data_IF_582319773033
#
_entry.id   IF_582319773033
#
_cell.length_a   1.000
_cell.length_b   1.000
_cell.length_c   1.000
_cell.angle_alpha   90.00
_cell.angle_beta   90.00
_cell.angle_gamma   90.00
#
_symmetry.space_group_name_H-M   'P 1'
#
loop_
_entity.id
_entity.type
_entity.pdbx_description
1 polymer ?
#
# COMPACT_ATOMS: atom_id res chain seq x y z
N UNK A 1 25.63 2.99 13.07
CA UNK A 1 24.36 2.92 12.78
C UNK A 1 23.63 4.36 12.70
N UNK A 2 23.06 4.12 11.15
CA UNK A 2 22.07 4.88 10.32
C UNK A 2 21.10 4.39 11.26
N UNK A 3 20.64 5.44 11.54
CA UNK A 3 18.82 5.76 12.67
C UNK A 3 18.25 5.80 11.60
N UNK A 4 17.53 4.45 11.27
CA UNK A 4 16.44 4.56 9.79
C UNK A 4 15.19 5.63 10.15
N UNK A 5 14.93 6.16 9.13
CA UNK A 5 13.98 7.18 8.59
C UNK A 5 13.02 6.49 8.44
N UNK A 6 12.16 5.54 9.09
CA UNK A 6 11.34 4.37 9.18
C UNK A 6 9.83 5.29 9.38
N UNK A 7 10.45 6.34 10.96
CA UNK A 7 9.40 6.89 11.26
C UNK A 7 8.70 8.26 11.06
N UNK A 8 8.83 8.85 10.41
CA UNK A 8 8.65 10.17 10.21
C UNK A 8 7.73 10.30 9.19
N UNK A 9 7.03 9.62 8.17
CA UNK A 9 6.11 10.02 7.48
C UNK A 9 4.46 8.67 7.71
N UNK A 10 4.59 8.18 8.14
CA UNK A 10 3.34 7.43 8.77
C UNK A 10 2.83 8.23 10.12
N UNK A 11 4.19 8.82 10.55
CA UNK A 11 4.23 9.85 11.82
C UNK A 11 3.71 11.09 11.12
N UNK A 12 3.66 11.83 10.11
CA UNK A 12 3.41 12.64 9.73
C UNK A 12 1.73 12.36 9.36
N UNK A 13 1.13 11.44 9.10
CA UNK A 13 -0.19 11.36 9.17
C UNK A 13 -0.90 11.62 10.69
N UNK A 14 0.08 10.51 11.34
CA UNK A 14 -0.44 10.49 12.89
C UNK A 14 0.16 11.67 13.75
N UNK A 15 1.29 12.34 13.52
CA UNK A 15 1.01 13.34 14.50
C UNK A 15 0.82 15.09 13.90
N UNK A 16 0.17 14.82 12.58
CA UNK A 16 -1.05 15.96 12.80
C UNK A 16 -2.28 16.14 13.68
N UNK A 17 -2.58 14.73 14.18
CA UNK A 17 -3.66 14.30 14.95
C UNK A 17 -3.27 14.66 16.83
N UNK A 18 -2.36 15.69 16.52
CA UNK A 18 -2.35 16.38 18.21
C UNK A 18 -1.98 17.57 17.90
N UNK A 19 -2.65 18.40 17.04
CA UNK A 19 -2.43 19.79 17.05
C UNK A 19 -3.47 20.36 18.01
N UNK A 20 -2.79 20.54 18.92
CA UNK A 20 -3.08 21.93 20.27
C UNK A 20 -3.16 23.38 19.42
N UNK A 21 -4.67 23.96 18.48
CA UNK A 21 -4.73 24.66 18.62
C UNK A 21 -4.11 26.18 18.82
N UNK A 22 -3.39 26.62 18.27
CA UNK A 22 -2.76 27.81 18.31
C UNK A 22 -3.06 28.60 19.72
N UNK A 23 -2.45 28.73 20.58
CA UNK A 23 -2.96 29.55 21.42
C UNK A 23 -3.31 31.29 21.15
N UNK A 24 -4.78 31.57 20.58
CA UNK A 24 -4.48 33.00 20.00
C UNK A 24 -4.46 33.97 21.12
N UNK A 25 -3.30 34.87 20.74
CA UNK A 25 -2.71 35.75 22.07
C UNK A 25 -3.75 36.62 22.66
N UNK A 26 -4.90 36.43 23.34
CA UNK A 26 -5.69 38.23 23.89
C UNK A 26 -4.91 38.59 24.27
N UNK A 27 -4.65 39.74 23.94
CA UNK A 27 -4.34 41.17 25.05
C UNK A 27 -5.41 41.47 25.70
N UNK A 28 -5.14 41.47 26.91
CA UNK A 28 -5.30 42.71 28.17
C UNK A 28 -4.70 42.66 28.97
N UNK A 29 -4.34 44.00 29.26
CA UNK A 29 -3.52 44.73 29.99
C UNK A 29 -4.36 44.95 31.37
N UNK A 30 -4.03 44.72 32.71
CA UNK A 30 -4.57 45.76 33.98
C UNK A 30 -5.02 44.87 35.19
N UNK A 31 -4.22 45.37 36.29
CA UNK A 31 -4.42 45.15 37.41
C UNK A 31 -4.82 44.43 38.72
N UNK A 32 -4.08 43.93 39.49
CA UNK A 32 -3.98 43.94 40.63
C UNK A 32 -5.45 43.44 41.78
N UNK A 33 -4.81 42.94 42.89
CA UNK A 33 -6.15 41.87 43.51
C UNK A 33 -6.52 42.58 44.59
N UNK A 34 -7.62 41.52 45.15
CA UNK A 34 -7.34 40.94 46.51
C UNK A 34 -8.27 39.63 46.87
N UNK A 35 -7.70 38.86 48.02
CA UNK A 35 -8.09 38.13 49.12
C UNK A 35 -8.77 36.58 48.80
N UNK A 36 -7.52 36.13 49.89
CA UNK A 36 -8.27 35.02 50.39
C UNK A 36 -10.15 34.69 50.30
N UNK A 37 -10.02 33.95 50.48
CA UNK A 37 -10.98 33.11 51.39
C UNK A 37 -10.73 31.35 51.54
N UNK A 38 -10.37 30.42 52.05
CA UNK A 38 -10.84 28.96 52.81
C UNK A 38 -12.03 28.55 52.78
N UNK A 39 -12.84 27.55 52.07
CA UNK A 39 -14.02 26.89 52.09
C UNK A 39 -13.34 25.58 53.07
N UNK A 40 -14.18 25.17 53.70
CA UNK A 40 -14.36 23.69 54.44
C UNK A 40 -14.90 22.60 53.83
N UNK A 41 -13.81 21.33 53.74
CA UNK A 41 -14.61 19.93 53.19
C UNK A 41 -15.62 19.76 54.20
N UNK A 42 -16.90 19.03 53.34
CA UNK A 42 -17.87 18.17 54.22
C UNK A 42 -18.11 16.95 53.60
N UNK A 43 -17.78 15.95 54.47
CA UNK A 43 -17.91 14.15 53.98
C UNK A 43 -19.26 14.05 53.44
N UNK A 44 -19.30 13.21 52.33
CA UNK A 44 -20.84 12.31 51.97
C UNK A 44 -21.20 11.53 52.95
N UNK A 45 -22.46 10.98 52.99
CA UNK A 45 -22.81 10.29 53.70
C UNK A 45 -22.73 8.54 52.85
N UNK A 46 -22.41 7.34 53.75
CA UNK A 46 -22.47 6.08 53.52
C UNK A 46 -23.83 5.82 52.68
N UNK A 47 -24.04 4.59 51.69
CA UNK A 47 -25.35 4.31 51.29
C UNK A 47 -25.32 2.76 52.41
N UNK A 48 -26.66 2.84 52.70
CA UNK A 48 -27.69 1.89 53.44
C UNK A 48 -28.03 0.96 53.02
N UNK A 49 -27.21 -0.74 53.00
CA UNK A 49 -27.74 -1.57 52.32
C UNK A 49 -29.00 -2.39 52.71
N UNK A 50 -30.15 -1.97 51.94
CA UNK A 50 -31.79 -2.61 52.26
C UNK A 50 -31.68 -3.96 51.43
N UNK A 51 -31.34 -4.96 52.63
CA UNK A 51 -31.90 -6.29 52.07
C UNK A 51 -33.02 -6.94 51.65
N UNK A 52 -33.66 -6.86 50.61
CA UNK A 52 -34.77 -7.44 50.55
C UNK A 52 -35.02 -9.08 50.33
N UNK A 53 -35.81 -9.19 50.86
CA UNK A 53 -36.74 -10.67 50.96
C UNK A 53 -36.62 -11.54 49.97
N UNK A 54 -36.44 -12.54 50.06
CA UNK A 54 -36.49 -13.42 48.67
C UNK A 54 -37.87 -14.38 49.00
N UNK A 55 -38.86 -13.73 48.50
CA UNK A 55 -40.10 -14.68 47.82
C UNK A 55 -39.92 -16.11 47.57
N UNK A 56 -39.90 -17.09 47.95
CA UNK A 56 -39.74 -18.85 47.08
C UNK A 56 -40.90 -18.88 46.40
N UNK A 57 -41.25 -18.12 44.82
CA UNK A 57 -42.45 -19.03 44.78
C UNK A 57 -42.71 -20.13 43.62
N UNK A 58 -42.85 -21.51 44.16
CA UNK A 58 -43.18 -22.66 43.33
C UNK A 58 -43.81 -22.47 42.11
N UNK A 59 -43.13 -22.64 40.75
CA UNK A 59 -43.56 -22.54 39.60
C UNK A 59 -44.35 -24.36 39.15
N UNK A 60 -45.36 -24.09 38.88
CA UNK A 60 -45.70 -25.84 38.39
C UNK A 60 -45.15 -25.79 36.91
N UNK A 61 -44.79 -27.09 37.07
CA UNK A 61 -43.55 -27.55 35.73
C UNK A 61 -44.75 -27.70 34.67
N UNK A 62 -44.80 -26.58 33.73
CA UNK A 62 -45.07 -26.89 32.07
C UNK A 62 -44.50 -27.81 31.54
N UNK A 63 -44.82 -28.67 30.30
CA UNK A 63 -44.25 -29.62 29.86
C UNK A 63 -43.48 -29.18 28.85
N UNK A 64 -41.96 -29.07 28.93
CA UNK A 64 -40.92 -28.93 28.04
C UNK A 64 -41.02 -29.34 26.72
N UNK A 65 -41.20 -28.55 25.74
CA UNK A 65 -41.62 -28.84 24.34
C UNK A 65 -40.38 -29.74 23.98
N UNK A 66 -40.29 -30.52 23.15
CA UNK A 66 -39.47 -31.63 22.35
C UNK A 66 -38.59 -30.67 21.33
N UNK A 67 -36.99 -30.84 21.58
CA UNK A 67 -36.22 -29.98 21.00
C UNK A 67 -36.34 -30.01 19.09
N UNK A 68 -36.90 -28.84 19.00
CA UNK A 68 -36.79 -28.85 17.58
C UNK A 68 -35.53 -28.55 17.33
N UNK A 69 -35.20 -29.65 15.99
CA UNK A 69 -33.71 -29.72 15.54
C UNK A 69 -33.27 -28.33 14.80
N UNK A 70 -31.72 -27.96 15.51
CA UNK A 70 -31.30 -26.63 15.37
C UNK A 70 -31.02 -27.20 13.84
N UNK A 71 -31.48 -25.72 13.34
CA UNK A 71 -31.05 -25.76 12.00
C UNK A 71 -29.44 -25.67 11.37
N UNK A 72 -28.90 -26.88 10.60
CA UNK A 72 -27.46 -27.05 10.10
C UNK A 72 -27.11 -25.49 10.27
N UNK A 73 -25.78 -24.53 10.88
CA UNK A 73 -25.45 -23.64 10.73
C UNK A 73 -25.39 -23.16 9.01
N UNK A 74 -25.69 -22.49 8.80
CA UNK A 74 -25.77 -21.36 7.34
C UNK A 74 -24.09 -21.10 7.25
N UNK A 75 -23.61 -21.84 5.93
CA UNK A 75 -22.35 -21.53 5.92
C UNK A 75 -22.24 -19.78 6.27
N UNK A 76 -20.89 -19.37 6.74
CA UNK A 76 -19.99 -18.08 6.45
C UNK A 76 -20.48 -17.84 4.85
N UNK A 77 -20.86 -16.72 4.76
CA UNK A 77 -20.51 -15.60 3.37
C UNK A 77 -18.88 -15.73 3.54
N UNK A 78 -18.14 -16.16 2.19
CA UNK A 78 -16.95 -15.80 1.98
C UNK A 78 -17.10 -14.46 1.66
N UNK A 79 -16.22 -13.40 2.15
CA UNK A 79 -15.96 -12.26 2.16
C UNK A 79 -14.99 -11.56 0.81
N UNK A 80 -14.16 -12.78 0.44
CA UNK A 80 -13.20 -12.32 -1.06
C UNK A 80 -14.23 -13.13 -1.69
N UNK A 81 -14.96 -13.33 -1.96
CA UNK A 81 -15.55 -14.09 -3.30
C UNK A 81 -15.40 -13.08 -4.35
N UNK A 82 -15.83 -12.06 -4.30
CA UNK A 82 -15.48 -10.55 -5.73
C UNK A 82 -14.46 -9.55 -5.69
N UNK A 83 -12.88 -10.14 -4.49
CA UNK A 83 -12.16 -9.30 -4.73
C UNK A 83 -11.61 -9.38 -6.22
N UNK A 84 -11.12 -8.16 -6.69
CA UNK A 84 -10.18 -8.09 -7.92
C UNK A 84 -8.71 -8.29 -7.80
N UNK A 85 -7.74 -8.91 -8.03
CA UNK A 85 -6.51 -8.64 -8.33
C UNK A 85 -5.66 -7.44 -8.33
N UNK A 86 -5.12 -6.69 -7.56
CA UNK A 86 -3.83 -5.84 -7.76
C UNK A 86 -2.89 -6.53 -8.06
N UNK A 87 -1.68 -5.87 -9.11
CA UNK A 87 -0.39 -6.18 -9.25
C UNK A 87 -0.01 -4.43 -9.23
N UNK A 88 1.48 -4.29 -8.66
CA UNK A 88 2.17 -3.72 -8.68
C UNK A 88 2.95 -3.46 -10.01
N UNK A 89 3.44 -2.08 -10.54
CA UNK A 89 3.60 -1.73 -11.61
C UNK A 89 5.18 -2.49 -11.81
N UNK A 90 5.73 -3.16 -10.55
CA UNK A 90 7.11 -3.92 -10.85
C UNK A 90 7.20 -5.75 -10.64
N UNK A 91 5.83 -5.97 -10.50
CA UNK A 91 5.31 -7.12 -9.94
C UNK A 91 5.77 -7.97 -8.92
N UNK A 92 6.11 -7.09 -8.00
CA UNK A 92 6.94 -7.71 -6.59
C UNK A 92 5.63 -7.63 -5.39
N UNK A 93 4.14 -7.09 -6.08
CA UNK A 93 3.17 -7.48 -5.20
C UNK A 93 1.67 -7.51 -5.81
N UNK A 94 1.64 -8.58 -5.73
CA UNK A 94 -0.07 -9.10 -5.24
C UNK A 94 -0.77 -8.80 -4.00
N UNK A 95 -2.15 -7.88 -3.91
CA UNK A 95 -3.25 -8.50 -3.61
C UNK A 95 -4.24 -8.53 -4.02
N UNK A 96 -5.50 -8.81 -2.96
CA UNK A 96 -7.09 -9.26 -3.26
C UNK A 96 -7.36 -7.72 -2.71
N UNK A 97 -8.53 -7.13 -3.23
CA UNK A 97 -9.34 -6.27 -2.99
C UNK A 97 -10.43 -5.82 -3.37
N UNK A 98 -12.16 -5.46 -2.63
CA UNK A 98 -13.21 -5.89 -3.74
C UNK A 98 -12.89 -4.68 -4.69
N UNK A 99 -14.17 -5.00 -5.83
CA UNK A 99 -13.67 -4.14 -6.76
C UNK A 99 -14.50 -2.57 -6.80
N UNK A 100 -14.90 -1.79 -5.11
CA UNK A 100 -15.71 -0.68 -5.56
C UNK A 100 -14.91 -0.12 -4.29
N UNK A 101 -13.58 -0.75 -3.64
CA UNK A 101 -12.83 -0.04 -3.18
C UNK A 101 -11.48 0.89 -4.13
N UNK A 102 -11.49 2.22 -3.29
CA UNK A 102 -10.75 3.15 -4.23
C UNK A 102 -9.16 2.49 -3.79
N UNK A 103 -8.68 2.88 -5.17
CA UNK A 103 -7.01 2.15 -4.80
C UNK A 103 -6.10 3.12 -5.34
N UNK A 104 -5.27 3.95 -4.64
CA UNK A 104 -4.32 4.43 -5.03
C UNK A 104 -2.80 3.92 -4.93
N UNK A 105 -1.87 4.23 -5.57
CA UNK A 105 0.02 3.46 -5.60
C UNK A 105 0.55 4.82 -6.28
N UNK A 106 1.58 4.87 -4.77
CA UNK A 106 2.82 5.91 -5.15
C UNK A 106 4.22 5.50 -5.29
N UNK A 107 4.61 5.29 -6.54
CA UNK A 107 5.87 4.87 -6.86
C UNK A 107 6.75 5.67 -6.47
N UNK A 108 8.30 5.81 -5.71
CA UNK A 108 9.19 6.44 -5.04
C UNK A 108 10.47 5.54 -5.38
N UNK A 109 11.95 6.13 -6.66
CA UNK A 109 13.06 4.90 -6.16
C UNK A 109 13.43 4.25 -4.59
N UNK A 110 13.34 3.35 -4.92
CA UNK A 110 13.24 2.21 -3.52
C UNK A 110 11.99 2.13 -2.48
N UNK A 111 10.97 2.63 -3.23
CA UNK A 111 9.84 2.52 -2.10
C UNK A 111 8.08 2.89 -2.90
N UNK A 112 7.49 1.15 -2.64
CA UNK A 112 6.15 1.56 -3.21
C UNK A 112 5.28 1.57 -1.76
N UNK A 113 4.31 2.67 -1.93
CA UNK A 113 3.38 2.95 -1.15
C UNK A 113 1.87 2.68 -1.96
N UNK A 114 1.01 1.52 -1.37
CA UNK A 114 -0.65 0.90 -1.79
C UNK A 114 -1.44 1.82 -0.61
N UNK A 115 -2.56 3.04 -1.51
CA UNK A 115 -3.38 3.31 -0.12
C UNK A 115 -5.11 2.27 -0.78
N UNK A 116 -5.27 1.55 -0.19
CA UNK A 116 -6.84 1.31 -0.17
C UNK A 116 -7.61 1.63 0.60
N UNK A 117 -8.93 2.59 0.27
CA UNK A 117 -10.29 2.78 0.91
C UNK A 117 -11.81 2.41 0.73
N UNK A 118 -12.47 2.23 1.74
CA UNK A 118 -13.52 1.52 1.47
C UNK A 118 -14.44 2.77 0.20
N UNK A 119 -14.07 3.78 0.04
CA UNK A 119 -14.51 4.70 -1.02
C UNK A 119 -13.53 6.12 -1.10
N UNK A 120 -13.73 6.91 -2.45
CA UNK A 120 -12.68 7.62 -2.66
C UNK A 120 -12.99 8.96 -1.42
N UNK A 121 -14.09 8.72 -0.69
CA UNK A 121 -14.14 9.71 0.07
C UNK A 121 -13.26 9.51 1.24
N UNK A 122 -13.02 8.24 1.63
CA UNK A 122 -12.82 7.45 2.41
C UNK A 122 -10.94 8.20 2.70
N UNK A 123 -10.69 7.74 1.33
CA UNK A 123 -9.40 8.05 1.44
C UNK A 123 -9.03 9.58 1.12
N UNK A 124 -9.70 10.67 1.22
CA UNK A 124 -9.46 11.78 1.61
C UNK A 124 -9.70 12.13 2.87
N UNK A 125 -10.47 11.37 3.94
CA UNK A 125 -10.74 11.12 5.20
C UNK A 125 -9.69 10.60 6.04
N UNK A 126 -9.06 9.57 5.39
CA UNK A 126 -7.58 9.20 6.18
C UNK A 126 -6.56 10.48 5.69
N UNK A 127 -6.61 11.11 5.04
CA UNK A 127 -5.07 12.25 4.76
C UNK A 127 -5.86 13.25 5.53
N UNK A 128 -6.73 14.08 5.73
CA UNK A 128 -7.59 14.73 6.70
C UNK A 128 -7.98 13.97 8.47
N UNK A 129 -7.64 12.61 8.49
CA UNK A 129 -7.92 12.47 9.95
C UNK A 129 -9.38 12.29 10.34
N UNK A 130 -10.42 12.30 9.68
CA UNK A 130 -11.82 12.07 10.12
C UNK A 130 -12.09 11.08 9.96
N UNK A 131 -12.32 10.60 11.39
CA UNK A 131 -12.49 9.26 11.52
C UNK A 131 -13.69 9.30 11.97
N UNK A 132 -14.69 10.30 11.12
CA UNK A 132 -16.06 10.39 11.60
C UNK A 132 -17.21 9.98 11.66
N UNK A 133 -16.68 8.95 9.71
CA UNK A 133 -18.09 8.35 9.20
C UNK A 133 -17.07 6.47 9.42
N UNK A 134 -18.14 5.55 9.38
CA UNK A 134 -17.60 3.96 8.66
C UNK A 134 -16.69 4.05 7.76
N UNK A 135 -15.59 3.45 7.77
CA UNK A 135 -14.78 3.66 6.99
C UNK A 135 -13.81 2.13 7.69
N UNK A 136 -12.84 1.57 6.21
CA UNK A 136 -12.05 0.61 5.85
C UNK A 136 -11.03 0.92 4.97
N UNK A 137 -9.79 0.76 5.51
CA UNK A 137 -8.96 0.84 4.46
C UNK A 137 -7.23 0.00 5.04
N UNK A 138 -6.49 0.00 4.06
CA UNK A 138 -5.34 -0.64 3.87
C UNK A 138 -4.63 0.43 3.54
N UNK A 139 -3.00 0.72 4.41
CA UNK A 139 -2.52 1.19 3.48
C UNK A 139 -0.73 0.27 3.68
N UNK A 140 -0.02 0.16 2.74
CA UNK A 140 1.10 -0.99 2.49
C UNK A 140 1.97 -0.05 2.17
N UNK A 141 3.22 -0.06 2.87
CA UNK A 141 4.55 0.60 2.44
C UNK A 141 5.48 -0.62 2.51
N UNK A 142 6.51 -0.45 1.21
CA UNK A 142 7.33 -1.17 0.84
C UNK A 142 8.64 -0.48 0.69
N UNK A 143 9.46 -0.59 1.75
CA UNK A 143 11.00 -0.77 1.31
C UNK A 143 12.15 -1.08 1.01
N UNK A 144 12.48 -1.03 -0.26
CA UNK A 144 14.13 -2.16 -0.45
C UNK A 144 14.85 -1.81 0.48
N UNK A 145 14.93 -2.11 1.77
CA UNK A 145 15.79 -2.10 2.80
C UNK A 145 17.13 -2.69 2.63
N UNK A 146 18.07 -2.32 2.50
CA UNK A 146 19.74 -2.80 1.80
C UNK A 146 20.44 -2.53 3.28
N UNK A 147 20.42 -3.26 4.27
CA UNK A 147 21.07 -3.18 5.42
C UNK A 147 20.80 -5.21 6.37
N UNK A 148 21.24 -5.01 7.33
CA UNK A 148 21.35 -6.09 8.32
C UNK A 148 19.68 -6.57 8.60
N UNK A 149 20.29 -7.96 8.78
CA UNK A 149 18.47 -9.06 8.82
C UNK A 149 18.16 -8.34 10.01
N UNK A 150 16.71 -7.58 9.75
CA UNK A 150 15.67 -7.12 11.03
C UNK A 150 14.19 -8.37 10.82
N UNK A 151 14.53 -9.34 12.37
CA UNK A 151 13.29 -9.84 12.43
C UNK A 151 12.33 -8.55 12.61
N UNK A 152 10.33 -9.46 12.18
CA UNK A 152 9.30 -8.65 11.87
C UNK A 152 9.09 -7.99 13.87
N UNK A 153 8.87 -8.65 14.22
CA UNK A 153 9.29 -8.31 15.46
C UNK A 153 9.91 -7.19 16.14
N UNK A 154 11.15 -7.11 15.89
CA UNK A 154 11.79 -6.18 16.31
C UNK A 154 11.29 -4.88 15.32
N UNK A 155 11.11 -4.50 13.94
CA UNK A 155 10.68 -3.72 13.32
C UNK A 155 9.39 -3.66 14.08
N UNK A 156 8.30 -4.22 14.22
CA UNK A 156 7.19 -4.19 14.76
C UNK A 156 7.39 -3.05 16.10
N UNK A 157 8.18 -3.85 16.99
CA UNK A 157 8.27 -3.32 18.31
C UNK A 157 9.01 -1.74 18.16
N UNK A 158 9.60 -1.33 17.50
CA UNK A 158 10.38 -0.84 16.82
C UNK A 158 9.15 0.50 16.37
N UNK A 159 8.76 0.35 15.51
CA UNK A 159 7.47 1.13 15.19
C UNK A 159 6.53 1.35 16.46
N UNK A 160 5.79 0.57 17.16
CA UNK A 160 5.26 0.61 18.49
C UNK A 160 5.73 1.97 19.25
N UNK A 161 6.80 1.54 19.59
CA UNK A 161 7.85 2.72 20.24
C UNK A 161 7.88 3.95 20.00
N UNK A 162 7.44 4.17 18.82
CA UNK A 162 7.41 5.46 17.81
C UNK A 162 5.54 6.21 18.37
N UNK A 163 4.76 5.42 18.27
CA UNK A 163 3.66 5.72 18.18
C UNK A 163 3.35 6.60 19.38
N UNK A 164 2.33 7.68 19.02
CA UNK A 164 1.87 9.14 20.19
C UNK A 164 1.25 8.21 21.42
N UNK A 165 1.12 8.55 22.41
CA UNK A 165 0.64 8.01 23.65
C UNK A 165 -0.80 8.26 23.27
N UNK A 166 -2.08 8.43 22.24
CA UNK A 166 -2.82 8.30 22.53
C UNK A 166 -3.57 6.92 21.88
N UNK A 167 -2.76 6.12 21.42
CA UNK A 167 -2.84 4.66 20.83
C UNK A 167 -2.83 3.67 22.48
N UNK A 168 -3.56 3.45 22.12
CA UNK A 168 -3.70 2.02 23.11
C UNK A 168 -3.02 0.79 22.49
N UNK A 169 -2.34 -0.27 22.76
CA UNK A 169 -2.18 -1.67 22.35
C UNK A 169 -3.07 -2.21 22.75
N UNK A 170 -3.83 -3.19 21.90
CA UNK A 170 -5.31 -4.02 22.41
C UNK A 170 -4.56 -5.83 22.07
N UNK A 171 -4.32 -6.03 23.09
CA UNK A 171 -3.30 -7.44 23.19
C UNK A 171 -2.24 -7.97 23.03
N UNK A 172 -1.48 -9.02 22.88
CA UNK A 172 -0.30 -9.29 22.60
C UNK A 172 0.07 -9.50 21.32
N UNK A 173 1.43 -9.36 20.68
CA UNK A 173 1.65 -9.34 19.30
C UNK A 173 1.25 -10.73 18.59
N UNK A 174 1.09 -10.62 17.90
CA UNK A 174 1.37 -12.16 16.65
C UNK A 174 2.07 -12.37 16.27
N UNK A 175 3.10 -13.32 16.40
CA UNK A 175 4.47 -13.31 15.29
C UNK A 175 4.11 -15.02 15.07
N UNK A 176 4.57 -14.71 13.55
CA UNK A 176 4.40 -16.60 12.74
C UNK A 176 5.59 -16.11 11.76
N UNK A 177 5.24 -17.44 11.06
CA UNK A 177 6.27 -17.52 9.61
C UNK A 177 5.69 -18.34 8.73
N UNK A 178 5.43 -17.77 7.46
CA UNK A 178 4.87 -18.44 6.16
C UNK A 178 5.70 -18.14 4.83
N UNK A 179 6.22 -19.44 4.29
CA UNK A 179 6.88 -19.87 3.09
C UNK A 179 8.16 -19.14 3.17
N UNK A 180 8.70 -19.10 4.81
CA UNK A 180 10.36 -18.40 4.99
C UNK A 180 10.10 -16.97 4.90
N UNK A 181 9.13 -15.98 5.15
CA UNK A 181 8.75 -14.71 5.66
C UNK A 181 8.14 -14.96 7.23
N UNK A 182 9.19 -13.84 7.54
CA UNK A 182 8.65 -13.53 9.16
C UNK A 182 7.27 -12.44 9.48
N UNK A 183 6.54 -12.87 9.79
CA UNK A 183 5.24 -11.91 10.01
C UNK A 183 5.36 -11.25 11.68
N UNK A 184 4.80 -10.13 11.75
CA UNK A 184 4.41 -9.55 13.04
C UNK A 184 3.76 -8.33 12.79
N UNK A 185 2.85 -9.01 14.15
CA UNK A 185 1.23 -7.92 13.70
C UNK A 185 0.57 -7.44 15.03
N UNK A 186 0.13 -6.39 15.13
CA UNK A 186 -0.11 -6.13 16.41
C UNK A 186 -1.18 -5.07 16.44
N UNK A 187 -2.54 -5.24 17.25
CA UNK A 187 -3.49 -4.30 16.77
C UNK A 187 -3.85 -2.83 17.99
N UNK A 188 -4.09 -2.19 17.64
CA UNK A 188 -3.74 -0.93 18.36
C UNK A 188 -5.39 -0.43 18.38
N UNK A 189 -5.82 0.29 19.37
CA UNK A 189 -6.74 1.66 19.37
C UNK A 189 -6.20 2.94 19.54
N UNK A 190 -6.39 3.74 18.46
CA UNK A 190 -5.92 5.38 18.77
C UNK A 190 -7.56 5.79 18.74
N UNK A 191 -7.72 6.90 19.70
CA UNK A 191 -8.83 8.35 19.35
C UNK A 191 -8.26 9.54 19.37
N UNK A 192 -9.21 10.26 18.44
CA UNK A 192 -8.98 11.48 18.32
C UNK A 192 -10.12 12.37 18.23
N UNK A 193 -9.94 13.60 18.11
CA UNK A 193 -11.50 14.25 18.29
C UNK A 193 -12.80 13.88 17.67
N UNK A 194 -12.48 13.35 16.44
CA UNK A 194 -13.57 12.60 15.63
C UNK A 194 -14.24 11.51 15.45
N UNK A 195 -13.07 10.40 16.29
CA UNK A 195 -13.36 8.92 16.67
C UNK A 195 -12.51 8.56 17.52
N UNK A 196 -12.85 6.95 17.41
CA UNK A 196 -11.93 5.80 17.62
C UNK A 196 -11.41 5.20 16.31
N UNK A 197 -10.31 4.69 16.12
CA UNK A 197 -9.77 3.91 15.30
C UNK A 197 -9.35 2.48 15.51
N UNK A 198 -9.87 1.56 15.45
CA UNK A 198 -9.32 0.22 15.45
C UNK A 198 -8.00 -0.13 14.40
N UNK A 199 -6.48 -0.03 14.28
CA UNK A 199 -5.59 -0.59 13.53
C UNK A 199 -5.07 -1.58 13.97
N UNK A 200 -4.38 -2.29 12.54
CA UNK A 200 -3.51 -3.70 13.01
C UNK A 200 -2.33 -3.29 12.05
N UNK A 201 -0.89 -3.02 12.96
CA UNK A 201 0.29 -3.24 11.96
C UNK A 201 0.58 -4.93 11.62
N UNK A 202 0.72 -4.81 10.26
CA UNK A 202 1.53 -6.33 10.40
C UNK A 202 2.53 -5.63 9.53
N UNK A 203 4.00 -6.35 9.97
CA UNK A 203 5.33 -6.24 9.36
C UNK A 203 5.68 -7.93 8.98
N UNK A 204 6.15 -7.68 7.51
CA UNK A 204 6.54 -8.33 6.97
C UNK A 204 7.94 -8.26 6.51
N UNK A 205 9.12 -9.20 7.13
CA UNK A 205 10.12 -9.27 6.81
C UNK A 205 10.69 -10.43 6.03
N UNK A 206 11.61 -10.45 5.24
CA UNK A 206 12.60 -11.62 4.83
C UNK A 206 14.22 -10.92 4.49
N UNK A 207 14.63 -10.97 3.01
CA UNK A 207 15.71 -9.45 2.80
C UNK A 207 14.96 -8.40 2.75
N UNK A 208 13.95 -8.29 2.48
CA UNK A 208 12.91 -7.08 2.11
C UNK A 208 12.18 -6.87 3.42
N UNK A 209 11.78 -5.71 3.57
CA UNK A 209 10.72 -5.02 4.72
C UNK A 209 9.20 -4.50 3.98
N UNK A 210 8.00 -5.16 4.29
CA UNK A 210 6.90 -4.39 4.08
C UNK A 210 6.24 -3.94 5.75
N UNK A 211 5.23 -3.09 5.50
CA UNK A 211 4.36 -2.83 6.76
C UNK A 211 2.99 -2.34 6.05
N UNK A 212 2.32 -2.85 6.57
CA UNK A 212 0.54 -3.02 6.09
C UNK A 212 0.40 -2.73 6.99
N UNK A 213 -0.65 -1.71 7.00
CA UNK A 213 -1.75 -0.83 8.39
C UNK A 213 -2.90 -1.05 7.76
N UNK A 214 -3.68 -2.24 8.12
CA UNK A 214 -5.07 -2.02 7.93
C UNK A 214 -5.84 -1.50 9.17
N UNK A 215 -6.73 -0.79 9.07
CA UNK A 215 -7.56 -0.13 10.10
C UNK A 215 -9.46 0.00 9.70
N UNK A 216 -9.91 0.42 10.34
CA UNK A 216 -11.00 0.30 10.67
C UNK A 216 -11.30 1.58 11.59
N UNK A 217 -12.30 2.08 11.33
CA UNK A 217 -13.20 3.34 12.45
C UNK A 217 -14.16 2.56 13.20
N UNK A 218 -14.38 2.98 14.55
CA UNK A 218 -14.72 2.59 15.53
C UNK A 218 -16.34 1.75 15.48
N UNK A 219 -17.00 3.10 14.32
CA UNK A 219 -18.41 2.92 14.04
C UNK A 219 -18.73 1.90 13.16
N UNK A 220 -17.93 1.92 12.24
CA UNK A 220 -17.58 1.25 10.73
C UNK A 220 -16.75 -0.81 11.31
N UNK A 221 -16.19 -0.52 12.25
CA UNK A 221 -15.46 -2.04 12.73
C UNK A 221 -16.35 -3.46 12.35
N UNK A 222 -17.31 -3.42 12.88
CA UNK A 222 -18.00 -4.71 12.43
C UNK A 222 -18.52 -5.01 10.91
N UNK A 223 -17.88 -3.74 9.71
CA UNK A 223 -18.15 -3.67 8.56
C UNK A 223 -17.05 -4.12 7.87
N UNK A 224 -16.11 -3.44 8.06
CA UNK A 224 -14.82 -3.46 7.53
C UNK A 224 -13.61 -4.38 8.06
N UNK A 225 -13.53 -4.65 9.21
CA UNK A 225 -12.62 -5.64 10.20
C UNK A 225 -12.26 -7.02 8.86
N UNK A 226 -13.08 -7.61 9.01
CA UNK A 226 -13.02 -8.80 7.71
C UNK A 226 -12.77 -8.68 7.25
N UNK A 227 -12.83 -7.34 6.18
CA UNK A 227 -12.55 -7.47 4.53
C UNK A 227 -10.90 -6.64 4.40
N UNK A 228 -10.98 -5.74 5.37
CA UNK A 228 -9.06 -5.15 5.72
C UNK A 228 -8.29 -6.51 5.87
N UNK A 229 -8.84 -7.13 7.26
CA UNK A 229 -7.80 -8.39 7.43
C UNK A 229 -7.68 -9.21 5.90
N UNK A 230 -8.80 -9.43 5.40
CA UNK A 230 -8.72 -10.67 4.35
C UNK A 230 -8.01 -9.57 2.82
N UNK A 231 -7.81 -8.28 3.29
CA UNK A 231 -7.00 -7.74 1.66
C UNK A 231 -5.47 -8.18 2.61
N UNK A 232 -5.39 -7.83 3.83
CA UNK A 232 -3.85 -8.00 4.21
C UNK A 232 -3.20 -9.33 3.99
N UNK A 233 -4.31 -10.14 4.38
CA UNK A 233 -4.00 -11.78 4.21
C UNK A 233 -3.84 -11.99 2.43
N UNK A 234 -3.93 -11.52 2.16
CA UNK A 234 -4.23 -11.63 0.08
C UNK A 234 -2.96 -11.05 0.07
N UNK A 235 -1.94 -10.12 0.60
CA UNK A 235 -0.67 -10.15 0.55
C UNK A 235 -0.08 -11.26 -0.13
N UNK A 236 0.58 -10.80 -1.38
CA UNK A 236 1.80 -11.83 -1.73
C UNK A 236 3.16 -11.12 -2.07
N UNK A 237 3.74 -10.95 -1.66
CA UNK A 237 5.12 -10.67 -2.03
C UNK A 237 6.03 -11.55 -2.90
N UNK A 238 6.12 -11.10 -4.33
CA UNK A 238 7.23 -11.79 -5.37
C UNK A 238 8.54 -11.63 -5.18
N UNK A 239 8.75 -11.81 -4.49
CA UNK A 239 10.65 -11.65 -4.79
C UNK A 239 10.71 -12.29 -5.99
N UNK A 240 11.57 -10.94 -6.67
CA UNK A 240 12.58 -11.40 -8.24
C UNK A 240 14.05 -11.78 -7.63
N UNK A 241 14.02 -13.31 -7.47
CA UNK A 241 15.24 -13.68 -7.16
C UNK A 241 15.83 -14.00 -8.08
N UNK A 242 16.84 -13.40 -7.99
CA UNK A 242 18.43 -13.29 -8.91
C UNK A 242 18.38 -12.80 -10.13
N UNK A 243 17.85 -11.73 -10.88
CA UNK A 243 18.57 -11.66 -12.32
C UNK A 243 20.38 -12.07 -12.27
N UNK A 244 20.90 -12.56 -11.59
CA UNK A 244 22.32 -12.93 -11.64
C UNK A 244 22.96 -14.11 -11.40
N UNK A 245 22.05 -15.05 -11.42
CA UNK A 245 22.54 -16.82 -11.04
C UNK A 245 21.84 -17.59 -12.66
N UNK A 246 22.56 -17.77 -13.67
CA UNK A 246 22.26 -18.67 -14.74
C UNK A 246 21.86 -19.80 -14.22
N UNK A 247 20.63 -20.12 -14.14
CA UNK A 247 20.94 -22.12 -13.75
C UNK A 247 21.29 -22.57 -14.98
N UNK A 248 21.79 -23.77 -14.67
CA UNK A 248 22.11 -24.77 -15.97
C UNK A 248 20.68 -25.88 -16.23
N UNK A 249 21.17 -25.17 -17.40
CA UNK A 249 20.43 -25.88 -18.38
C UNK A 249 18.94 -25.70 -18.53
N UNK A 250 18.31 -24.29 -18.45
CA UNK A 250 16.69 -24.12 -18.92
C UNK A 250 16.53 -23.03 -19.46
N UNK A 251 15.74 -23.67 -21.05
CA UNK A 251 14.61 -22.62 -21.80
C UNK A 251 15.21 -20.91 -21.70
N UNK A 252 15.46 -20.56 -22.66
CA UNK A 252 15.45 -19.52 -22.95
C UNK A 252 14.19 -18.20 -22.01
N UNK A 253 14.84 -17.75 -21.11
CA UNK A 253 13.93 -16.76 -19.87
C UNK A 253 13.58 -15.62 -20.51
N UNK A 254 11.94 -15.86 -20.43
CA UNK A 254 11.38 -14.71 -20.85
C UNK A 254 11.76 -13.42 -20.02
N UNK A 255 11.82 -12.54 -21.02
CA UNK A 255 12.60 -11.01 -20.83
C UNK A 255 11.75 -10.43 -19.53
N UNK A 256 12.29 -9.46 -19.22
CA UNK A 256 11.83 -8.78 -17.61
C UNK A 256 10.76 -8.39 -17.96
N UNK A 257 9.81 -7.36 -17.03
CA UNK A 257 8.51 -6.98 -17.26
C UNK A 257 9.07 -5.91 -17.69
N UNK A 258 8.69 -5.18 -18.57
CA UNK A 258 8.66 -3.62 -18.89
C UNK A 258 8.10 -2.26 -17.90
N UNK A 259 9.22 -1.67 -17.52
CA UNK A 259 8.29 -0.34 -16.99
C UNK A 259 7.89 0.59 -17.54
N UNK A 260 6.84 0.44 -17.76
CA UNK A 260 5.72 1.43 -18.31
C UNK A 260 5.50 2.86 -17.75
N UNK A 261 6.13 3.03 -16.38
CA UNK A 261 5.78 4.62 -15.78
C UNK A 261 6.67 5.23 -16.23
N UNK A 262 7.80 5.15 -16.51
CA UNK A 262 8.84 6.06 -17.11
C UNK A 262 9.17 5.94 -18.65
N UNK A 263 8.76 7.05 -19.37
CA UNK A 263 9.12 7.04 -20.53
C UNK A 263 11.09 6.42 -20.96
N UNK A 264 11.86 6.22 -20.06
CA UNK A 264 13.25 5.70 -20.20
C UNK A 264 13.00 4.42 -19.72
N UNK A 265 12.30 3.90 -18.79
CA UNK A 265 12.04 2.45 -19.03
C UNK A 265 11.31 1.59 -20.37
N UNK A 266 10.47 2.21 -20.74
CA UNK A 266 9.81 1.72 -22.19
C UNK A 266 10.93 2.00 -23.20
N UNK A 267 11.81 3.05 -23.14
CA UNK A 267 12.92 2.94 -24.41
C UNK A 267 14.20 1.48 -24.05
N UNK A 268 14.74 1.64 -23.10
CA UNK A 268 15.17 0.80 -22.31
C UNK A 268 14.98 -0.92 -22.57
N UNK A 269 13.56 -0.78 -22.84
CA UNK A 269 12.58 -2.07 -23.02
C UNK A 269 13.11 -2.75 -24.37
N UNK A 270 13.45 -1.65 -24.94
CA UNK A 270 13.71 -1.62 -26.51
C UNK A 270 15.20 -2.40 -26.62
N UNK A 271 15.58 -1.59 -25.98
CA UNK A 271 17.22 -1.56 -26.21
C UNK A 271 17.45 -3.44 -25.41
N UNK A 272 16.88 -3.44 -24.78
CA UNK A 272 17.03 -5.05 -23.51
C UNK A 272 16.59 -6.07 -24.93
N UNK A 273 15.30 -5.86 -26.04
CA UNK A 273 14.69 -6.61 -26.64
C UNK A 273 16.02 -7.34 -27.64
N UNK A 274 16.49 -5.84 -28.19
CA UNK A 274 17.69 -6.08 -29.20
C UNK A 274 18.98 -6.76 -28.70
N UNK A 275 18.94 -6.66 -27.49
CA UNK A 275 20.27 -7.29 -26.40
C UNK A 275 20.31 -8.79 -26.53
N UNK A 276 18.86 -8.92 -25.75
CA UNK A 276 18.54 -10.53 -25.47
C UNK A 276 17.45 -10.90 -26.84
N UNK A 277 18.22 -10.40 -28.27
CA UNK A 277 16.56 -11.22 -29.03
C UNK A 277 15.46 -11.44 -28.49
N UNK A 278 14.94 -10.85 -27.67
CA UNK A 278 13.73 -11.13 -27.46
C UNK A 278 12.54 -10.53 -27.87
N UNK A 279 11.79 -10.91 -28.65
CA UNK A 279 10.87 -9.36 -29.48
C UNK A 279 9.57 -9.71 -29.34
N UNK A 280 8.89 -10.60 -28.05
CA UNK A 280 7.39 -11.01 -27.50
C UNK A 280 6.71 -9.93 -26.94
N UNK A 281 7.32 -8.95 -26.48
CA UNK A 281 6.64 -7.89 -25.74
C UNK A 281 6.85 -6.97 -26.14
N UNK A 282 7.87 -6.32 -27.41
CA UNK A 282 7.62 -5.41 -27.97
C UNK A 282 6.01 -4.98 -28.72
N UNK A 283 5.01 -5.93 -28.85
CA UNK A 283 3.55 -5.25 -29.18
C UNK A 283 2.90 -4.41 -27.69
N UNK A 284 3.47 -4.65 -26.84
CA UNK A 284 3.23 -3.74 -25.95
C UNK A 284 3.64 -2.41 -25.47
N UNK A 285 4.88 -1.95 -26.12
CA UNK A 285 5.29 -0.97 -26.38
C UNK A 285 4.34 0.39 -27.15
N UNK A 286 3.49 -0.29 -28.07
CA UNK A 286 2.94 0.43 -28.78
C UNK A 286 1.81 1.10 -28.28
N UNK A 287 1.38 2.44 -28.85
CA UNK A 287 0.23 3.15 -28.14
C UNK A 287 -0.97 2.24 -28.58
N UNK A 288 -1.58 2.05 -27.82
CA UNK A 288 -2.74 1.48 -27.87
C UNK A 288 -4.17 1.87 -28.61
N UNK A 289 -3.78 3.16 -29.31
CA UNK A 289 -4.30 3.73 -30.28
C UNK A 289 -4.14 3.72 -31.57
N UNK A 290 -2.78 3.08 -31.91
CA UNK A 290 -2.31 3.26 -33.18
C UNK A 290 -1.92 4.16 -33.80
N UNK A 291 -1.61 5.81 -33.11
CA UNK A 291 -0.92 6.97 -33.40
C UNK A 291 0.33 6.69 -33.72
N UNK A 292 1.08 5.49 -33.02
CA UNK A 292 2.46 5.70 -33.76
C UNK A 292 3.02 5.29 -35.35
N UNK A 293 4.19 6.15 -35.42
CA UNK A 293 4.87 6.54 -36.52
C UNK A 293 5.15 5.13 -37.10
N UNK A 294 5.70 5.24 -38.63
CA UNK A 294 6.13 4.09 -39.15
C UNK A 294 7.14 2.99 -38.39
N UNK A 295 8.22 3.99 -37.73
CA UNK A 295 9.42 3.15 -37.80
C UNK A 295 9.46 2.55 -35.94
N UNK A 296 8.38 3.47 -35.57
CA UNK A 296 7.81 2.81 -33.79
C UNK A 296 7.05 1.81 -34.39
N UNK A 297 6.04 1.74 -35.11
CA UNK A 297 4.99 0.26 -35.52
C UNK A 297 6.07 -1.01 -36.43
N UNK A 298 6.90 -0.40 -36.71
CA UNK A 298 8.25 -1.86 -36.92
C UNK A 298 8.80 -2.41 -35.95
N UNK A 299 9.47 -1.27 -34.94
CA UNK A 299 9.58 -2.24 -33.44
C UNK A 299 8.43 -2.66 -33.13
N UNK A 300 7.43 -2.52 -32.96
CA UNK A 300 6.16 -3.07 -32.18
C UNK A 300 6.11 -4.69 -33.25
N UNK A 301 5.81 -4.32 -34.37
CA UNK A 301 5.29 -5.56 -34.83
C UNK A 301 6.40 -6.44 -35.31
N UNK A 302 7.93 -6.58 -34.73
CA UNK A 302 8.79 -7.66 -34.20
C UNK A 302 8.24 -8.71 -33.73
N UNK A 303 7.43 -8.02 -32.68
CA UNK A 303 7.07 -9.79 -32.23
C UNK A 303 5.99 -10.92 -32.87
N UNK A 304 5.60 -10.52 -34.12
CA UNK A 304 4.88 -11.19 -35.03
C UNK A 304 5.81 -11.57 -36.60
N UNK A 305 6.31 -10.09 -36.93
CA UNK A 305 6.89 -10.56 -37.76
C UNK A 305 8.86 -10.16 -37.85
N UNK A 306 9.49 -11.19 -38.48
CA UNK A 306 10.68 -11.44 -37.91
C UNK A 306 11.52 -11.03 -39.11
N UNK A 307 10.96 -10.37 -40.25
CA UNK A 307 11.65 -9.80 -41.30
C UNK A 307 12.62 -8.71 -41.19
N UNK A 308 12.35 -8.08 -40.60
CA UNK A 308 13.45 -7.07 -39.58
C UNK A 308 14.06 -7.35 -38.62
N UNK A 309 14.02 -8.42 -37.63
CA UNK A 309 14.84 -8.83 -36.88
C UNK A 309 16.12 -8.61 -36.21
N UNK A 310 16.88 -9.06 -37.33
CA UNK A 310 18.29 -8.59 -37.94
C UNK A 310 19.03 -7.17 -37.62
N UNK A 311 17.97 -6.64 -38.29
CA UNK A 311 18.39 -4.91 -38.77
C UNK A 311 18.21 -4.58 -37.15
N UNK A 312 17.02 -4.42 -36.56
CA UNK A 312 16.87 -3.91 -35.05
C UNK A 312 17.48 -4.44 -34.16
N UNK A 313 18.07 -5.93 -33.97
CA UNK A 313 19.74 -5.81 -33.48
C UNK A 313 20.63 -5.18 -33.87
N UNK A 314 21.05 -5.02 -35.35
CA UNK A 314 22.22 -4.63 -35.71
C UNK A 314 22.06 -3.02 -35.13
N UNK A 315 21.00 -2.33 -34.92
CA UNK A 315 21.00 -1.18 -34.73
C UNK A 315 20.53 -0.26 -33.04
N UNK A 316 20.27 -1.10 -32.43
CA UNK A 316 19.41 -1.23 -31.23
C UNK A 316 20.14 -1.98 -29.96
N UNK A 317 20.86 -3.00 -30.52
CA UNK A 317 21.67 -3.65 -29.33
C UNK A 317 23.01 -2.87 -28.37
N UNK A 318 23.12 -2.50 -29.18
CA UNK A 318 24.09 -1.30 -28.82
C UNK A 318 23.72 -0.01 -28.17
N UNK A 319 22.22 0.19 -28.54
CA UNK A 319 21.80 1.40 -27.98
C UNK A 319 21.46 1.82 -26.42
N UNK A 320 21.92 2.82 -26.05
CA UNK A 320 21.77 3.21 -25.05
C UNK A 320 20.90 4.95 -24.67
N UNK A 321 19.90 5.47 -23.40
CA UNK A 321 19.55 6.39 -23.14
C UNK A 321 21.29 7.16 -23.19
N UNK A 322 21.17 8.34 -23.50
CA UNK A 322 22.23 9.62 -24.03
C UNK A 322 21.40 11.10 -23.22
N UNK A 323 20.91 10.89 -22.26
CA UNK A 323 20.40 12.22 -21.32
C UNK A 323 18.92 11.74 -20.33
N UNK A 324 18.49 13.05 -19.80
CA UNK A 324 16.95 12.86 -19.28
C UNK A 324 16.07 12.79 -20.45
N UNK A 325 15.00 12.16 -19.88
CA UNK A 325 13.25 12.34 -20.45
C UNK A 325 13.42 13.81 -20.07
N UNK A 326 12.43 14.33 -21.15
CA UNK A 326 12.56 15.64 -21.36
C UNK A 326 10.75 15.29 -21.05
N UNK A 327 9.76 15.54 -19.93
CA UNK A 327 8.55 15.41 -20.52
C UNK A 327 8.09 16.79 -20.22
N UNK A 328 6.83 16.94 -21.65
CA UNK A 328 5.87 18.06 -21.76
C UNK A 328 5.40 18.52 -20.64
N UNK A 329 5.27 20.09 -20.25
CA UNK A 329 4.20 20.37 -19.74
C UNK A 329 3.24 19.97 -18.93
N UNK A 330 2.23 19.30 -20.17
CA UNK A 330 0.87 18.40 -19.64
C UNK A 330 1.02 17.50 -19.09
N UNK A 331 2.50 16.85 -19.20
CA UNK A 331 2.28 14.95 -19.05
C UNK A 331 2.08 14.15 -19.64
N UNK A 332 1.86 14.39 -20.99
CA UNK A 332 1.66 13.55 -21.63
C UNK A 332 2.27 13.23 -22.88
N UNK A 333 3.50 13.62 -23.04
CA UNK A 333 4.54 13.76 -24.07
C UNK A 333 6.05 13.38 -23.78
N UNK A 334 6.99 12.94 -24.00
CA UNK A 334 7.63 12.92 -23.64
C UNK A 334 9.04 12.37 -24.43
N UNK A 335 10.16 13.46 -24.14
CA UNK A 335 11.47 13.06 -25.08
C UNK A 335 12.58 12.20 -24.59
N UNK A 336 13.08 11.64 -24.87
CA UNK A 336 14.50 10.75 -24.47
C UNK A 336 15.65 10.83 -25.56
N UNK A 337 16.37 11.45 -25.03
CA UNK A 337 17.35 11.13 -26.43
C UNK A 337 18.38 9.85 -25.70
N UNK A 338 18.70 9.24 -26.74
CA UNK A 338 19.24 8.19 -27.01
C UNK A 338 20.92 7.99 -28.08
N UNK A 339 21.11 6.98 -28.24
CA UNK A 339 21.71 6.54 -28.80
C UNK A 339 22.09 5.40 -29.67
N UNK A 340 21.98 5.09 -30.57
CA UNK A 340 22.01 3.42 -31.78
C UNK A 340 22.83 3.57 -32.62
N UNK A 341 22.68 2.34 -33.75
CA UNK A 341 23.21 2.00 -34.68
C UNK A 341 24.22 0.79 -34.19
N UNK A 342 24.99 1.00 -35.08
CA UNK A 342 25.95 -0.69 -34.83
C UNK A 342 27.16 -0.12 -33.90
N UNK A 343 27.51 0.91 -33.83
CA UNK A 343 28.46 1.48 -32.98
C UNK A 343 28.08 1.57 -31.77
N UNK A 344 26.58 2.14 -31.51
CA UNK A 344 26.37 2.63 -30.17
C UNK A 344 26.03 4.03 -30.14
N UNK A 345 26.22 4.84 -31.81
CA UNK A 345 26.96 6.05 -31.47
C UNK A 345 26.11 7.30 -31.98
N UNK A 346 25.00 7.28 -33.14
CA UNK A 346 24.23 7.89 -33.58
C UNK A 346 23.37 8.03 -32.64
N UNK A 347 23.56 9.66 -33.10
CA UNK A 347 22.23 10.07 -32.05
C UNK A 347 20.95 10.10 -32.23
N UNK A 348 19.81 9.95 -32.10
CA UNK A 348 18.30 10.11 -31.99
C UNK A 348 17.55 10.40 -30.18
N UNK A 349 16.32 11.05 -31.04
CA UNK A 349 15.35 11.44 -29.94
C UNK A 349 14.03 10.24 -29.66
N UNK A 350 13.79 9.43 -28.80
CA UNK A 350 12.61 9.05 -29.21
C UNK A 350 11.29 10.10 -28.31
N UNK A 351 10.65 10.13 -29.07
CA UNK A 351 9.34 10.54 -28.70
C UNK A 351 8.37 9.60 -28.06
N UNK A 352 7.79 9.69 -26.66
CA UNK A 352 6.84 9.01 -26.22
C UNK A 352 5.60 9.39 -26.11
N UNK A 353 4.40 8.75 -25.83
CA UNK A 353 2.99 9.43 -25.43
C UNK A 353 2.69 8.43 -24.20
N UNK A 354 1.81 8.86 -23.59
CA UNK A 354 1.23 8.68 -22.00
C UNK A 354 -0.60 8.31 -22.47
N UNK A 355 -0.59 7.11 -21.81
CA UNK A 355 -2.23 6.76 -21.85
C UNK A 355 -2.33 5.92 -20.36
N UNK A 356 -3.37 6.39 -19.91
CA UNK A 356 -4.30 5.49 -18.48
C UNK A 356 -2.62 5.11 -17.59
N UNK A 357 -2.25 6.62 -17.62
CA UNK A 357 -0.66 6.33 -16.48
C UNK A 357 0.57 5.95 -17.08
N UNK A 358 0.35 5.21 -18.86
CA UNK A 358 1.40 4.13 -19.22
C UNK A 358 2.10 4.81 -20.18
N UNK A 359 2.98 4.73 -20.38
CA UNK A 359 4.20 5.40 -21.53
C UNK A 359 3.72 4.57 -22.76
N UNK A 360 4.13 4.87 -24.19
CA UNK A 360 4.16 3.88 -25.13
C UNK A 360 5.19 4.69 -26.17
N UNK A 361 5.44 4.07 -26.96
CA UNK A 361 6.81 4.85 -28.28
C UNK A 361 5.18 5.26 -28.99
N UNK A 362 5.79 6.14 -29.85
CA UNK A 362 5.10 7.56 -30.48
C UNK A 362 5.94 7.46 -32.01
N UNK A 363 7.03 8.45 -31.74
CA UNK A 363 8.10 8.20 -33.26
C UNK A 363 9.57 8.87 -32.46
N UNK A 364 10.33 8.15 -33.58
CA UNK A 364 11.59 8.99 -33.35
C UNK A 364 12.89 8.92 -34.94
#
# INVERSE_FOLDING_TARGET
MKRIYFGLIVWAMMAAACGGAPEEAATTAGDAPPAETASTAAPAPEPTATAAATATATATAVPTPEPTATAAPTATPDVTADFITFRDAFQQITLRYPPDWALEQETNPGRIRITLASDEGVKEDIEDDDFSRPAGFVVGEIELLFGEEANAEQVLQEFLTSMPETFSLTGEPVIWEQEGMQFASQTVEGRNESGAVLVTFTVMTDEYQAVFVSGTTAVGADQYQDITQAIVDSVEIHMRLEQNAPPPDESPASAGPVNFLTPTGVLQAVFQAAQMEQYSYLADLCDPLGENDRDTQMICDLAEDETNRASFVAYFAAGKIDGEARISPDGNTAEVPFLFGPDGNQKETMKLIKRNGRWYLFEF
#
